data_IF_627710337300
#
_entry.id   IF_627710337300
#
_cell.length_a   1.000
_cell.length_b   1.000
_cell.length_c   1.000
_cell.angle_alpha   90.00
_cell.angle_beta   90.00
_cell.angle_gamma   90.00
#
_symmetry.space_group_name_H-M   'P 1'
#
loop_
_entity.id
_entity.type
_entity.pdbx_description
1 polymer ?
#
# COMPACT_ATOMS: atom_id res chain seq x y z
N UNK A 1 -4.89 -12.75 36.84
CA UNK A 1 -4.13 -11.32 35.89
C UNK A 1 -5.00 -11.20 34.83
N UNK A 2 -5.92 -9.83 34.18
CA UNK A 2 -6.28 -9.94 33.32
C UNK A 2 -5.18 -9.42 32.39
N UNK A 3 -4.36 -9.93 30.98
CA UNK A 3 -3.48 -9.31 30.46
C UNK A 3 -4.08 -8.06 30.41
N UNK A 4 -3.51 -6.69 30.05
CA UNK A 4 -3.96 -5.92 29.31
C UNK A 4 -4.03 -6.03 27.88
N UNK A 5 -5.47 -5.57 27.34
CA UNK A 5 -5.60 -5.60 25.58
C UNK A 5 -4.78 -4.52 25.44
N UNK A 6 -3.79 -4.66 24.79
CA UNK A 6 -2.77 -3.62 23.94
C UNK A 6 -4.26 -3.60 22.70
N UNK A 7 -3.98 -2.24 22.84
CA UNK A 7 -5.00 -1.67 21.68
C UNK A 7 -3.98 -1.14 20.74
N UNK A 8 -4.17 -1.45 19.13
CA UNK A 8 -3.26 -1.44 18.13
C UNK A 8 -4.25 -0.97 17.17
N UNK A 9 -3.22 0.31 16.30
CA UNK A 9 -4.21 0.28 15.53
C UNK A 9 -3.36 0.78 14.02
N UNK A 10 -3.20 1.16 13.28
CA UNK A 10 -2.45 1.89 12.12
C UNK A 10 -2.93 2.83 11.23
N UNK A 11 -2.73 4.05 11.29
CA UNK A 11 -3.40 5.18 10.32
C UNK A 11 -2.77 5.59 9.14
N UNK A 12 -3.45 4.78 8.15
CA UNK A 12 -2.76 5.26 7.17
C UNK A 12 -3.08 6.91 6.67
N UNK A 13 -2.29 7.26 6.56
CA UNK A 13 -2.20 8.42 5.31
C UNK A 13 -1.40 8.48 4.30
N UNK A 14 -1.94 7.88 3.10
CA UNK A 14 -1.52 7.85 1.86
C UNK A 14 -2.12 8.93 0.83
N UNK A 15 -1.20 9.43 0.80
CA UNK A 15 -1.09 10.46 -0.66
C UNK A 15 -0.44 10.16 -2.13
N UNK A 16 -1.20 10.56 -2.77
CA UNK A 16 -0.75 10.06 -4.60
C UNK A 16 -0.67 11.48 -4.97
N UNK A 17 0.91 11.66 -5.41
CA UNK A 17 1.46 12.41 -6.51
C UNK A 17 1.31 11.82 -8.06
N UNK A 18 0.56 11.81 -8.78
CA UNK A 18 0.69 10.80 -10.30
C UNK A 18 0.60 9.78 -9.90
N UNK A 19 2.08 9.29 -10.27
CA UNK A 19 2.33 7.85 -9.84
C UNK A 19 2.92 7.35 -8.61
N UNK A 20 3.62 8.34 -8.10
CA UNK A 20 3.96 8.21 -6.68
C UNK A 20 3.07 8.23 -5.46
N UNK A 21 3.37 6.96 -4.54
CA UNK A 21 2.38 6.92 -3.72
C UNK A 21 3.56 7.36 -2.32
N UNK A 22 3.19 7.77 -1.63
CA UNK A 22 3.48 8.15 0.25
C UNK A 22 2.73 8.12 1.12
N UNK A 23 3.58 7.29 1.78
CA UNK A 23 3.13 6.98 3.49
C UNK A 23 3.54 7.55 4.80
N UNK A 24 4.61 8.49 4.19
CA UNK A 24 5.45 9.31 5.23
C UNK A 24 4.92 9.76 6.57
N UNK A 25 3.56 10.21 6.07
CA UNK A 25 2.79 10.73 7.20
C UNK A 25 1.62 9.55 8.24
N UNK A 26 1.89 8.22 7.78
CA UNK A 26 0.94 7.12 8.39
C UNK A 26 2.09 7.43 9.96
N UNK A 27 0.92 6.57 10.58
CA UNK A 27 1.17 6.27 12.11
C UNK A 27 1.00 5.18 12.44
N UNK A 28 1.77 4.21 13.69
CA UNK A 28 1.12 3.61 14.48
C UNK A 28 0.28 4.22 16.01
N UNK A 29 -0.94 3.45 15.96
CA UNK A 29 -1.46 3.74 17.46
C UNK A 29 -1.36 2.79 18.35
N UNK A 30 -0.39 3.10 19.39
CA UNK A 30 -0.17 1.44 20.72
C UNK A 30 -0.91 2.16 21.80
N UNK A 31 -1.91 1.95 22.38
CA UNK A 31 -2.82 2.30 23.72
C UNK A 31 -2.74 4.00 23.38
N UNK A 32 -3.56 4.25 22.38
CA UNK A 32 -3.63 5.81 21.76
C UNK A 32 -2.76 7.17 21.84
N UNK A 33 -1.34 5.58 22.02
CA UNK A 33 -0.08 6.93 21.42
C UNK A 33 0.00 6.82 19.77
N UNK A 34 0.31 7.53 19.25
CA UNK A 34 0.78 7.65 17.73
C UNK A 34 2.62 8.04 17.64
N UNK A 35 2.79 7.25 16.84
CA UNK A 35 4.21 7.03 16.50
C UNK A 35 4.45 7.08 14.99
N UNK A 36 5.00 7.59 14.20
CA UNK A 36 5.99 7.35 13.07
C UNK A 36 6.49 6.24 13.10
N UNK A 37 7.90 6.76 14.62
CA UNK A 37 9.15 5.37 14.07
C UNK A 37 8.28 4.02 14.55
N UNK A 38 7.47 3.67 15.27
CA UNK A 38 6.85 2.33 14.82
C UNK A 38 6.42 2.20 13.83
N UNK A 39 5.19 2.74 12.87
CA UNK A 39 4.93 2.94 11.80
C UNK A 39 5.97 2.28 10.71
N UNK A 40 7.19 3.24 10.81
CA UNK A 40 8.59 2.86 9.84
C UNK A 40 8.96 1.50 10.35
N UNK A 41 8.35 0.82 10.94
CA UNK A 41 8.98 -0.86 11.68
C UNK A 41 7.82 -1.78 11.33
N UNK A 42 6.66 -0.94 10.81
CA UNK A 42 5.22 -2.35 10.66
C UNK A 42 5.69 -3.19 9.33
N UNK A 43 4.99 -4.11 9.75
CA UNK A 43 4.98 -5.03 8.38
C UNK A 43 3.25 -4.84 7.50
N UNK A 44 2.83 -4.54 6.94
CA UNK A 44 1.57 -4.46 6.27
C UNK A 44 1.91 -5.22 4.43
N UNK A 45 0.29 -5.37 4.29
CA UNK A 45 0.24 -6.06 3.14
C UNK A 45 -0.33 -5.04 2.43
N UNK A 46 -0.04 -5.12 0.58
CA UNK A 46 -0.78 -4.20 -0.29
C UNK A 46 -1.11 -5.18 -1.21
N UNK A 47 -2.59 -4.97 -1.73
CA UNK A 47 -3.31 -5.81 -2.22
C UNK A 47 -3.07 -5.02 -3.83
N UNK A 48 -2.43 -5.33 -4.96
CA UNK A 48 -2.70 -5.09 -6.36
C UNK A 48 -3.73 -5.84 -6.97
N UNK A 49 -4.40 -5.52 -7.49
CA UNK A 49 -6.03 -5.86 -8.48
C UNK A 49 -6.20 -5.43 -9.74
N UNK A 50 -6.24 -5.68 -10.93
CA UNK A 50 -6.10 -6.00 -11.97
C UNK A 50 -7.18 -6.73 -12.73
N UNK A 51 -7.68 -6.18 -14.25
CA UNK A 51 -8.05 -7.13 -15.11
C UNK A 51 -7.07 -7.71 -16.48
N UNK A 52 -6.63 -8.75 -16.19
CA UNK A 52 -6.01 -9.18 -17.16
C UNK A 52 -6.38 -10.48 -18.24
N UNK A 53 -6.24 -10.26 -19.37
CA UNK A 53 -7.03 -10.94 -20.27
C UNK A 53 -8.17 -11.42 -20.10
N UNK A 54 -9.49 -10.63 -19.67
CA UNK A 54 -10.52 -10.66 -19.07
C UNK A 54 -10.90 -11.49 -17.82
N UNK A 55 -9.76 -11.65 -16.93
CA UNK A 55 -9.77 -12.57 -15.55
C UNK A 55 -9.15 -11.22 -14.82
N UNK A 56 -9.98 -10.93 -13.41
CA UNK A 56 -9.51 -10.64 -12.32
C UNK A 56 -8.29 -10.99 -11.69
N UNK A 57 -6.76 -10.60 -11.91
CA UNK A 57 -5.63 -11.00 -11.03
C UNK A 57 -5.96 -10.34 -9.91
N UNK A 58 -4.87 -10.83 -8.41
CA UNK A 58 -4.84 -9.89 -7.34
C UNK A 58 -3.18 -10.53 -7.38
N UNK A 59 -2.56 -9.65 -6.53
CA UNK A 59 -1.15 -9.82 -5.86
C UNK A 59 -0.92 -9.11 -4.70
N UNK A 60 -0.26 -10.00 -4.25
CA UNK A 60 -0.32 -9.45 -2.52
C UNK A 60 1.57 -9.12 -2.50
N UNK A 61 1.50 -7.92 -1.58
CA UNK A 61 2.60 -7.39 -1.81
C UNK A 61 3.37 -7.26 0.30
N UNK A 62 3.95 -7.93 1.13
CA UNK A 62 3.79 -7.94 2.67
C UNK A 62 5.34 -6.86 2.75
N UNK A 63 5.17 -5.65 2.94
CA UNK A 63 5.76 -4.85 2.90
C UNK A 63 6.69 -4.51 4.55
N UNK A 64 7.64 -3.94 5.12
CA UNK A 64 8.48 -3.52 5.42
C UNK A 64 8.17 -1.53 5.12
N UNK A 65 7.37 -0.95 6.12
CA UNK A 65 7.40 0.86 5.72
C UNK A 65 9.02 1.02 5.27
N UNK A 66 9.86 0.92 5.91
CA UNK A 66 11.49 1.15 5.74
C UNK A 66 12.00 0.53 5.14
N UNK A 67 11.25 -0.39 4.30
CA UNK A 67 12.72 -1.63 3.85
C UNK A 67 12.00 -1.07 2.14
N UNK A 68 13.00 -1.27 1.10
CA UNK A 68 12.75 -1.67 -0.15
C UNK A 68 11.72 -2.76 -0.66
N UNK A 69 10.96 -2.10 -1.55
CA UNK A 69 10.42 -3.74 -2.14
C UNK A 69 11.36 -4.44 -2.60
N UNK A 70 11.65 -5.83 -2.37
CA UNK A 70 12.36 -6.80 -2.87
C UNK A 70 12.11 -7.38 -4.13
N UNK A 71 13.22 -7.16 -4.81
CA UNK A 71 13.32 -7.52 -6.63
C UNK A 71 12.21 -8.70 -6.82
N UNK A 72 12.27 -9.84 -5.99
CA UNK A 72 10.92 -11.03 -6.35
C UNK A 72 9.80 -10.50 -6.23
N UNK A 73 8.73 -9.76 -5.53
CA UNK A 73 7.57 -8.74 -5.17
C UNK A 73 7.60 -8.44 -6.67
N UNK A 74 8.51 -7.29 -7.02
CA UNK A 74 8.93 -6.27 -8.09
C UNK A 74 8.58 -7.39 -9.61
N UNK A 75 9.22 -8.20 -9.83
CA UNK A 75 9.03 -9.23 -11.00
C UNK A 75 7.70 -9.71 -10.70
N UNK A 76 7.54 -10.23 -9.69
CA UNK A 76 6.17 -10.95 -9.12
C UNK A 76 4.68 -9.92 -9.91
N UNK A 77 5.09 -8.46 -9.37
CA UNK A 77 3.85 -8.00 -10.16
C UNK A 77 3.77 -7.52 -11.57
N UNK A 78 5.30 -7.50 -12.14
CA UNK A 78 5.17 -6.97 -13.93
C UNK A 78 4.98 -8.39 -14.50
N UNK A 79 5.11 -9.68 -13.94
CA UNK A 79 4.52 -10.56 -14.37
C UNK A 79 3.38 -11.39 -14.30
N UNK A 80 2.69 -11.17 -13.29
CA UNK A 80 1.18 -11.50 -13.25
C UNK A 80 -0.06 -10.36 -13.70
N UNK A 81 0.58 -8.87 -13.12
CA UNK A 81 -0.19 -7.68 -13.59
C UNK A 81 0.42 -6.60 -14.85
N UNK A 82 1.83 -7.26 -14.80
CA UNK A 82 1.91 -5.88 -16.23
C UNK A 82 2.98 -4.48 -15.66
N UNK A 83 2.24 -4.27 -14.04
CA UNK A 83 2.58 -3.51 -13.29
C UNK A 83 4.42 -3.53 -12.84
N UNK A 84 5.25 -2.49 -13.18
CA UNK A 84 6.22 -2.24 -12.78
C UNK A 84 6.12 -1.12 -11.77
N UNK A 85 7.16 -1.21 -10.55
CA UNK A 85 7.11 -0.18 -9.39
C UNK A 85 8.48 -0.38 -8.64
N UNK A 86 9.04 1.20 -8.40
CA UNK A 86 10.23 0.89 -7.77
C UNK A 86 9.91 1.76 -6.42
N UNK A 87 10.92 1.60 -5.27
CA UNK A 87 10.88 2.31 -4.14
C UNK A 87 10.71 1.19 -2.83
N UNK A 88 10.18 1.84 -1.92
CA UNK A 88 9.95 1.39 -0.16
C UNK A 88 8.16 1.14 0.03
N UNK A 89 8.29 0.29 0.90
CA UNK A 89 6.51 0.35 1.32
C UNK A 89 6.42 1.66 1.94
N UNK A 90 6.95 2.70 2.37
CA UNK A 90 6.94 4.22 2.66
C UNK A 90 6.59 4.82 1.67
N UNK A 91 7.21 4.91 -0.10
CA UNK A 91 7.37 5.23 -0.45
C UNK A 91 7.54 4.96 -1.89
N UNK A 92 6.78 4.66 -3.23
CA UNK A 92 7.13 4.08 -4.20
C UNK A 92 6.30 5.00 -5.69
N UNK A 93 7.02 4.55 -6.93
CA UNK A 93 6.42 4.73 -7.78
C UNK A 93 6.14 3.99 -8.69
N UNK A 94 4.93 4.15 -9.36
CA UNK A 94 4.52 3.37 -10.37
C UNK A 94 5.02 3.65 -11.91
N UNK A 95 6.23 2.91 -12.11
CA UNK A 95 7.22 3.43 -13.55
C UNK A 95 6.30 3.41 -14.54
N UNK A 96 5.78 1.85 -15.04
CA UNK A 96 4.70 1.70 -15.88
C UNK A 96 3.70 0.45 -15.90
N UNK A 97 2.81 0.37 -16.29
CA UNK A 97 1.64 -0.30 -16.45
C UNK A 97 0.74 -0.26 -17.53
N UNK A 98 0.37 -1.82 -17.99
CA UNK A 98 -0.63 -2.29 -18.89
C UNK A 98 -1.86 -1.91 -19.39
N UNK A 99 -2.63 -2.43 -17.72
CA UNK A 99 -4.01 -1.96 -17.80
C UNK A 99 -4.55 -1.49 -16.24
N UNK A 100 -5.50 -1.13 -16.53
CA UNK A 100 -6.13 -0.11 -15.57
C UNK A 100 -5.98 -1.40 -13.91
N UNK A 101 -5.34 -0.52 -12.88
CA UNK A 101 -5.06 -1.37 -11.79
C UNK A 101 -5.54 -0.57 -10.25
N UNK A 102 -5.46 -1.08 -9.15
CA UNK A 102 -6.10 -0.48 -8.05
C UNK A 102 -4.85 -1.37 -7.01
N UNK A 103 -4.39 -0.58 -5.97
CA UNK A 103 -4.01 -1.02 -4.77
C UNK A 103 -4.81 -0.41 -3.52
N UNK A 104 -4.93 -1.68 -2.40
CA UNK A 104 -5.78 -1.81 -1.32
C UNK A 104 -4.63 -2.05 -0.45
N UNK A 105 -4.98 -1.01 0.54
CA UNK A 105 -3.58 -1.54 1.94
C UNK A 105 -4.44 -1.77 2.75
N UNK A 106 -3.24 -2.80 3.64
CA UNK A 106 -4.45 -3.31 4.78
C UNK A 106 -5.67 -2.55 5.48
N UNK A 107 -6.58 -3.56 5.42
CA UNK A 107 -7.36 -3.06 6.38
C UNK A 107 -7.70 -3.71 7.67
N UNK A 108 -6.51 -4.19 7.93
CA UNK A 108 -6.98 -5.03 9.62
C UNK A 108 -6.21 -4.18 10.46
N UNK A 109 -7.23 -3.66 11.59
CA UNK A 109 -6.51 -2.48 12.94
C UNK A 109 -5.69 -1.50 12.10
N UNK A 110 -6.78 -1.12 11.14
CA UNK A 110 -6.74 0.04 9.84
C UNK A 110 -7.39 1.11 10.14
N UNK A 111 -6.59 2.63 10.31
CA UNK A 111 -7.88 3.79 9.98
C UNK A 111 -6.91 4.91 8.74
N UNK A 112 -8.01 4.87 7.87
CA UNK A 112 -7.63 5.55 6.62
C UNK A 112 -8.09 6.98 6.62
N UNK A 113 -6.72 8.18 6.27
CA UNK A 113 -7.42 9.27 5.92
C UNK A 113 -7.66 9.44 4.81
N UNK A 114 -8.97 9.35 4.10
CA UNK A 114 -9.45 10.01 2.66
C UNK A 114 -9.19 11.17 2.12
N UNK A 115 -8.45 10.95 0.85
CA UNK A 115 -8.35 12.33 -0.17
C UNK A 115 -9.35 12.42 -1.49
N UNK A 116 -9.15 12.87 -2.07
CA UNK A 116 -9.51 12.86 -3.79
C UNK A 116 -8.89 11.89 -4.37
N UNK A 117 -7.81 11.65 -4.00
CA UNK A 117 -7.15 10.65 -4.76
C UNK A 117 -7.03 8.94 -4.16
N UNK A 118 -7.31 8.97 -2.49
CA UNK A 118 -7.68 8.04 -2.12
C UNK A 118 -8.80 7.75 -1.06
N UNK A 119 -9.69 6.65 -1.49
CA UNK A 119 -10.82 6.68 -0.40
C UNK A 119 -10.88 4.92 -0.03
N UNK A 120 -10.95 4.72 1.17
CA UNK A 120 -10.86 3.75 2.58
C UNK A 120 -9.15 2.98 1.96
N UNK A 121 -8.17 3.85 1.92
CA UNK A 121 -6.98 2.70 1.69
C UNK A 121 -6.78 2.63 0.06
N UNK A 122 -8.02 2.50 -0.50
CA UNK A 122 -7.84 2.12 -1.64
C UNK A 122 -7.34 3.89 -2.63
N UNK A 123 -6.40 3.05 -3.66
CA UNK A 123 -5.97 3.73 -5.08
C UNK A 123 -6.54 3.29 -6.11
N UNK A 124 -6.18 3.48 -7.50
CA UNK A 124 -6.76 3.65 -8.50
C UNK A 124 -5.90 3.99 -9.57
N UNK A 125 -4.94 3.07 -10.44
CA UNK A 125 -4.61 3.92 -11.73
C UNK A 125 -5.17 3.82 -12.88
N UNK A 126 -5.41 4.78 -14.02
CA UNK A 126 -6.30 5.01 -14.93
C UNK A 126 -5.14 4.88 -16.19
N UNK A 127 -4.71 3.81 -16.96
CA UNK A 127 -4.09 3.53 -18.28
C UNK A 127 -4.53 4.86 -19.11
N UNK A 128 -3.90 6.10 -19.56
CA UNK A 128 -4.20 6.97 -20.61
C UNK A 128 -4.44 6.30 -21.91
N UNK A 129 -5.36 6.26 -22.15
CA UNK A 129 -5.90 6.38 -23.78
C UNK A 129 -5.28 7.21 -24.31
N UNK A 130 -3.69 7.02 -25.47
CA UNK A 130 -3.84 7.71 -26.05
C UNK A 130 -4.31 7.94 -27.36
#
# INVERSE_FOLDING_TARGET
>A
MKNPTINYERLFKITRNKNAVNLSESMSVINGKASKENFEKEVYQMTFCAIVKGKKKECNLLVTANECICEEEKENLQNQLGVVINGSGMYFEILSYETNFSIQFDTVHSVFVDTDSVQNGKIFFFKKVV
#
